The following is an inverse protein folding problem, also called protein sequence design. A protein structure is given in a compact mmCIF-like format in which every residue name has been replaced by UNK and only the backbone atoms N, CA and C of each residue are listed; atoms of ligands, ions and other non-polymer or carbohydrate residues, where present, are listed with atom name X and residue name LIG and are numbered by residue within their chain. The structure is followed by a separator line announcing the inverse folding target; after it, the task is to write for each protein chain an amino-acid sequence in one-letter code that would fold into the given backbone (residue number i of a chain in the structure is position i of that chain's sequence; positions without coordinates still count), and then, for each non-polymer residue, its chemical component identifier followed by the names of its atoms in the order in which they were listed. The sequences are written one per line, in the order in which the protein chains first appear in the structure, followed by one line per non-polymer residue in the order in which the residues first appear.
data_IF_215366526338
#
_entry.id   IF_215366526338
#
_cell.length_a   1.000
_cell.length_b   1.000
_cell.length_c   1.000
_cell.angle_alpha   90.00
_cell.angle_beta   90.00
_cell.angle_gamma   90.00
#
_symmetry.space_group_name_H-M   'P 1'
#
loop_
_entity.id
_entity.type
_entity.pdbx_description
1 polymer ?
#
# COMPACT_ATOMS: atom_id res chain seq x y z
N UNK A 1 -9.70 -16.07 11.15
CA UNK A 1 -8.90 -14.83 10.56
C UNK A 1 -8.51 -13.84 11.58
N UNK A 2 -8.53 -13.77 12.49
CA UNK A 2 -7.72 -12.92 13.37
C UNK A 2 -6.26 -13.37 14.21
N UNK A 3 -6.49 -15.04 14.22
CA UNK A 3 -5.45 -15.44 14.46
C UNK A 3 -3.88 -15.35 13.10
N UNK A 4 -4.25 -15.47 12.12
CA UNK A 4 -3.45 -15.19 10.91
C UNK A 4 -2.67 -13.70 11.36
N UNK A 5 -3.64 -13.29 11.42
CA UNK A 5 -3.10 -11.50 11.92
C UNK A 5 -1.98 -11.53 12.96
N UNK A 6 -2.37 -11.97 13.94
CA UNK A 6 -1.79 -12.04 14.61
C UNK A 6 -0.48 -12.45 14.77
N UNK A 7 0.02 -14.07 14.34
CA UNK A 7 0.88 -14.58 13.44
C UNK A 7 1.49 -13.59 13.20
N UNK A 8 1.19 -13.09 12.21
CA UNK A 8 1.97 -12.26 11.19
C UNK A 8 2.68 -11.00 11.91
N UNK A 9 1.67 -10.37 12.71
CA UNK A 9 2.10 -9.10 13.70
C UNK A 9 3.54 -9.77 14.12
N UNK A 10 2.92 -11.08 14.97
CA UNK A 10 3.82 -11.21 16.15
C UNK A 10 5.49 -11.46 15.23
N UNK A 11 5.44 -12.42 13.83
CA UNK A 11 6.65 -13.08 13.35
C UNK A 11 7.15 -12.05 12.20
N UNK A 12 6.36 -10.67 11.87
CA UNK A 12 6.80 -10.04 11.08
C UNK A 12 6.45 -10.80 10.07
N UNK A 13 6.60 -10.09 8.38
CA UNK A 13 6.43 -10.58 6.96
C UNK A 13 8.24 -10.62 6.57
N UNK A 14 8.36 -11.48 5.86
CA UNK A 14 10.12 -11.50 5.81
C UNK A 14 10.41 -10.70 4.55
N UNK A 15 9.09 -9.49 3.80
CA UNK A 15 9.66 -8.71 3.11
C UNK A 15 9.01 -7.24 3.23
N UNK A 16 10.02 -6.07 2.43
CA UNK A 16 9.60 -4.81 2.95
C UNK A 16 8.03 -4.42 2.64
N UNK A 17 7.44 -3.94 3.11
CA UNK A 17 6.58 -3.60 3.12
C UNK A 17 5.97 -1.86 3.36
N UNK A 18 5.31 -1.45 2.83
CA UNK A 18 4.79 -0.06 3.15
C UNK A 18 3.46 0.09 2.83
N UNK A 19 2.04 0.62 3.71
CA UNK A 19 1.15 1.33 3.70
C UNK A 19 1.66 2.88 2.99
N UNK A 20 0.84 3.28 2.21
CA UNK A 20 0.44 4.88 1.97
C UNK A 20 -0.62 5.06 1.40
N UNK A 21 -0.97 5.69 2.72
CA UNK A 21 -2.65 6.51 2.35
C UNK A 21 -2.78 7.57 3.18
N UNK A 22 -3.65 8.50 2.58
CA UNK A 22 -3.77 9.77 3.58
C UNK A 22 -4.50 9.28 5.02
N UNK A 23 -4.13 10.56 6.10
CA UNK A 23 -4.33 10.25 7.39
C UNK A 23 -3.02 9.92 8.34
N UNK A 24 -2.11 9.65 7.66
CA UNK A 24 -0.58 9.53 8.40
C UNK A 24 0.23 10.79 7.41
N UNK A 25 1.55 11.22 8.66
CA UNK A 25 2.60 11.86 8.59
C UNK A 25 3.39 11.48 7.54
N UNK A 26 3.18 12.34 5.92
CA UNK A 26 3.64 12.71 4.78
C UNK A 26 5.61 12.04 4.97
N UNK A 27 6.31 12.79 5.73
CA UNK A 27 7.59 12.93 6.08
C UNK A 27 7.86 11.33 6.24
N UNK A 28 6.98 10.45 7.50
CA UNK A 28 7.27 9.02 7.37
C UNK A 28 6.89 8.33 6.44
N UNK A 29 6.06 8.36 5.52
CA UNK A 29 5.66 8.04 4.31
C UNK A 29 7.23 7.62 3.53
N UNK A 30 7.44 9.59 3.52
CA UNK A 30 8.66 9.87 2.44
C UNK A 30 9.92 8.95 2.60
N UNK A 31 9.78 9.07 4.12
CA UNK A 31 11.19 8.20 4.39
C UNK A 31 11.31 6.68 4.59
N UNK A 32 10.51 6.32 4.56
CA UNK A 32 10.05 4.97 4.38
C UNK A 32 10.08 4.39 2.70
N UNK A 33 10.04 5.12 1.99
CA UNK A 33 10.08 5.29 0.48
C UNK A 33 11.48 5.03 0.10
N UNK A 34 12.57 5.90 1.07
CA UNK A 34 13.78 6.05 0.53
C UNK A 34 14.83 4.57 1.23
N UNK A 35 14.04 3.41 1.62
CA UNK A 35 14.76 1.70 1.46
C UNK A 35 13.71 1.32 0.12
N UNK A 36 14.66 0.25 0.31
CA UNK A 36 14.45 -0.44 -0.82
C UNK A 36 12.94 -1.54 -0.17
N UNK A 37 11.57 -1.62 -1.12
CA UNK A 37 10.82 -1.82 -0.34
C UNK A 37 9.98 -2.96 -1.92
N UNK A 38 9.77 -4.14 -1.17
CA UNK A 38 9.15 -4.97 -2.20
C UNK A 38 7.70 -5.13 -2.17
N UNK A 39 7.09 -4.48 -1.38
CA UNK A 39 5.42 -4.34 -1.50
C UNK A 39 4.67 -2.60 -1.25
N UNK A 40 4.76 -2.31 -1.86
CA UNK A 40 3.51 -0.88 -1.90
C UNK A 40 2.16 -1.17 -1.88
N UNK A 41 1.43 -0.59 -0.60
CA UNK A 41 0.04 -0.68 -0.44
C UNK A 41 -0.74 0.70 -0.37
N UNK A 42 -1.59 1.17 -1.29
CA UNK A 42 -1.83 2.24 -1.48
C UNK A 42 -2.88 2.89 -2.06
N UNK A 43 -3.91 3.96 -1.58
CA UNK A 43 -4.95 4.13 -2.31
C UNK A 43 -4.77 4.86 -3.49
N UNK A 44 -5.44 4.78 -4.46
CA UNK A 44 -5.00 5.45 -5.86
C UNK A 44 -4.59 6.52 -5.90
N UNK A 45 -5.25 7.79 -5.32
CA UNK A 45 -5.17 9.32 -5.02
C UNK A 45 -3.95 9.12 -4.37
N UNK A 46 -3.56 8.15 -3.80
CA UNK A 46 -2.02 8.37 -3.04
C UNK A 46 -1.02 8.01 -3.78
N UNK A 47 -1.43 7.29 -4.40
CA UNK A 47 -0.38 5.87 -5.61
C UNK A 47 0.03 7.03 -6.70
N UNK A 48 -1.24 7.53 -7.07
CA UNK A 48 -0.95 8.79 -8.48
C UNK A 48 -0.20 9.66 -7.89
N UNK A 49 0.14 10.06 -6.88
CA UNK A 49 0.45 11.26 -6.53
C UNK A 49 1.90 10.91 -6.18
N UNK A 50 2.43 9.59 -5.48
CA UNK A 50 3.65 9.58 -5.10
C UNK A 50 4.20 8.79 -6.53
N UNK A 51 3.86 8.66 -7.84
CA UNK A 51 4.33 8.18 -9.27
C UNK A 51 4.57 9.73 -9.60
N UNK A 52 3.82 10.59 -10.03
CA UNK A 52 3.63 11.68 -10.14
C UNK A 52 4.55 12.89 -9.78
N UNK A 53 4.99 12.72 -8.38
CA UNK A 53 5.70 13.39 -7.87
C UNK A 53 7.74 12.37 -7.53
N UNK A 54 7.41 11.38 -8.44
CA UNK A 54 8.96 10.48 -9.14
C UNK A 54 8.81 10.01 -7.81
N UNK A 55 8.04 10.16 -6.39
CA UNK A 55 8.65 9.02 -5.38
C UNK A 55 8.74 7.21 -5.61
N UNK A 56 8.02 7.24 -6.38
CA UNK A 56 7.83 5.88 -6.96
C UNK A 56 8.31 5.49 -8.33
N UNK A 57 8.77 4.82 -8.78
CA UNK A 57 9.10 4.12 -10.52
C UNK A 57 8.42 2.72 -10.76
N UNK A 58 7.96 3.16 -11.36
CA UNK A 58 7.11 1.78 -12.23
C UNK A 58 8.77 0.82 -12.51
N UNK A 59 9.99 1.26 -13.37
CA UNK A 59 10.74 0.19 -13.60
C UNK A 59 11.14 -1.17 -13.29
N UNK A 60 10.75 -0.94 -11.87
CA UNK A 60 10.79 -2.87 -11.42
C UNK A 60 9.79 -3.46 -11.15
N UNK A 61 8.35 -2.76 -11.42
CA UNK A 61 7.29 -3.26 -10.91
C UNK A 61 7.15 -4.30 -11.69
N UNK A 62 6.85 -5.65 -10.75
CA UNK A 62 6.46 -7.03 -11.55
C UNK A 62 4.89 -7.02 -11.62
N UNK A 63 4.03 -6.65 -10.32
CA UNK A 63 2.57 -6.72 -10.66
C UNK A 63 2.05 -5.65 -9.91
N UNK A 64 0.67 -5.36 -10.05
CA UNK A 64 -0.06 -4.10 -9.81
C UNK A 64 -1.06 -5.18 -9.89
N UNK A 65 -1.72 -5.00 -8.34
CA UNK A 65 -3.11 -5.50 -8.44
C UNK A 65 -4.26 -3.91 -7.63
N UNK A 66 -5.14 -4.17 -8.43
CA UNK A 66 -6.25 -3.23 -8.27
C UNK A 66 -7.68 -3.91 -8.04
N UNK A 67 -8.14 -3.79 -6.79
CA UNK A 67 -10.35 -4.70 -7.11
C UNK A 67 -10.74 -2.86 -7.47
N UNK A 68 -11.08 -3.66 -9.10
CA UNK A 68 -11.94 -2.96 -9.07
C UNK A 68 -13.72 -3.25 -9.38
N UNK A 69 -13.88 -2.39 -8.05
CA UNK A 69 -15.41 -2.95 -7.53
C UNK A 69 -16.17 -1.46 -7.77
N UNK A 70 -16.71 -1.75 -9.09
CA UNK A 70 -18.34 -1.07 -9.31
C UNK A 70 -19.26 -1.38 -8.52
N UNK A 71 -20.58 -0.72 -8.25
CA UNK A 71 -21.71 -1.14 -7.06
C UNK A 71 -21.28 -1.59 -5.94
N UNK A 72 -21.51 -0.54 -4.71
CA UNK A 72 -22.04 -0.72 -3.90
C UNK A 72 -22.28 0.23 -2.58
N UNK A 73 -23.39 1.22 -2.49
CA UNK A 73 -23.13 1.96 -1.51
C UNK A 73 -23.59 1.23 -0.11
N UNK A 74 -23.11 1.91 1.05
CA UNK A 74 -24.00 1.42 2.27
C UNK A 74 -22.91 1.03 3.38
N UNK A 75 -22.66 1.82 4.85
CA UNK A 75 -22.02 1.34 6.31
C UNK A 75 -20.81 0.77 6.12
N UNK A 76 -20.03 1.14 6.33
CA UNK A 76 -18.64 0.27 7.37
C UNK A 76 -18.06 -0.62 6.62
N UNK A 77 -17.38 -0.29 5.35
CA UNK A 77 -16.05 -1.19 4.75
C UNK A 77 -15.12 -0.37 3.77
N UNK A 78 -15.15 0.63 4.14
CA UNK A 78 -14.35 1.29 2.94
C UNK A 78 -12.92 1.71 3.45
N UNK A 79 -11.80 0.76 3.25
CA UNK A 79 -10.60 0.95 2.94
C UNK A 79 -10.16 -0.12 1.66
N UNK A 80 -10.30 0.31 0.13
CA UNK A 80 -9.93 -0.46 -0.75
C UNK A 80 -8.16 0.29 -1.04
N UNK A 81 -7.50 -1.15 -0.75
CA UNK A 81 -5.88 -0.78 -0.65
C UNK A 81 -6.02 -1.08 -2.53
N UNK A 82 -5.01 -0.54 -2.90
CA UNK A 82 -3.73 -1.22 -4.18
C UNK A 82 -3.11 -1.93 -3.25
N UNK A 83 -2.54 -3.01 -4.28
CA UNK A 83 -1.17 -3.78 -4.10
C UNK A 83 -0.39 -4.16 -5.15
N UNK A 84 0.96 -3.00 -4.98
CA UNK A 84 1.71 -3.21 -5.77
C UNK A 84 3.04 -3.94 -5.50
N UNK A 85 3.67 -5.13 -5.96
CA UNK A 85 4.50 -5.50 -6.09
C UNK A 85 5.97 -4.58 -6.66
N UNK A 86 6.88 -3.91 -6.31
CA UNK A 86 7.90 -3.43 -6.89
C UNK A 86 9.30 -4.33 -7.15
#
# INVERSE_FOLDING_TARGET
MLNNCWSISKNGIPFRSMVATGGFKQKTQLNSLKHELEVLIATPGRFIFLLQEGFVKLDNLKCLFHEFRSLFKSSLLCQKFFFGII
#
